data_IF_732238867048
#
_entry.id   IF_732238867048
#
_cell.length_a   1.000
_cell.length_b   1.000
_cell.length_c   1.000
_cell.angle_alpha   90.00
_cell.angle_beta   90.00
_cell.angle_gamma   90.00
#
_symmetry.space_group_name_H-M   'P 1'
#
loop_
_entity.id
_entity.type
_entity.pdbx_description
1 polymer ?
#
# COMPACT_ATOMS: atom_id res chain seq x y z
N UNK A 1 -54.31 20.55 -17.95
CA UNK A 1 -53.34 20.48 -16.86
C UNK A 1 -52.60 19.13 -17.04
N UNK A 2 -51.46 18.78 -17.29
CA UNK A 2 -50.27 18.04 -17.58
C UNK A 2 -49.55 18.43 -16.40
N UNK A 3 -48.74 17.54 -15.67
CA UNK A 3 -48.21 17.64 -15.27
C UNK A 3 -46.81 16.60 -15.50
N UNK A 4 -45.88 17.58 -15.49
CA UNK A 4 -44.34 16.75 -16.17
C UNK A 4 -43.83 16.46 -14.72
N UNK A 5 -43.53 15.89 -14.27
CA UNK A 5 -43.09 15.48 -13.28
C UNK A 5 -41.50 14.23 -14.00
N UNK A 6 -40.67 15.38 -14.81
CA UNK A 6 -39.70 14.49 -15.08
C UNK A 6 -38.18 14.83 -14.75
N UNK A 7 -37.53 14.54 -14.70
CA UNK A 7 -35.96 14.44 -14.23
C UNK A 7 -35.46 14.95 -12.92
N UNK A 8 -35.50 14.37 -11.92
CA UNK A 8 -34.43 15.04 -10.81
C UNK A 8 -33.76 13.92 -10.35
N UNK A 9 -33.45 12.56 -11.09
CA UNK A 9 -32.80 11.58 -10.50
C UNK A 9 -31.36 11.20 -10.96
N UNK A 10 -30.84 12.04 -11.78
CA UNK A 10 -29.75 11.41 -12.38
C UNK A 10 -28.14 11.87 -11.64
N UNK A 11 -28.33 13.03 -10.48
CA UNK A 11 -27.04 13.81 -10.13
C UNK A 11 -26.34 13.04 -8.59
N UNK A 12 -27.00 11.48 -8.39
CA UNK A 12 -26.55 11.22 -7.18
C UNK A 12 -25.41 10.06 -7.55
N UNK A 13 -25.43 9.23 -8.04
CA UNK A 13 -24.82 8.41 -8.69
C UNK A 13 -22.85 8.83 -8.42
N UNK A 14 -22.80 9.91 -8.88
CA UNK A 14 -21.55 10.20 -9.56
C UNK A 14 -20.54 10.47 -7.73
N UNK A 15 -21.55 11.22 -7.09
CA UNK A 15 -20.75 11.51 -5.71
C UNK A 15 -20.63 10.48 -4.89
N UNK A 16 -21.35 8.90 -5.35
CA UNK A 16 -21.25 8.13 -4.15
C UNK A 16 -20.15 7.08 -4.46
N UNK A 17 -19.82 7.31 -6.04
CA UNK A 17 -18.33 6.86 -6.33
C UNK A 17 -17.79 7.17 -6.50
N UNK A 18 -17.27 8.75 -5.82
CA UNK A 18 -16.30 9.33 -5.91
C UNK A 18 -16.18 8.98 -4.27
N UNK A 19 -16.93 8.96 -3.33
CA UNK A 19 -16.77 9.08 -2.28
C UNK A 19 -16.42 7.33 -1.63
N UNK A 20 -16.47 6.81 -2.08
CA UNK A 20 -16.03 5.25 -2.66
C UNK A 20 -14.47 5.03 -2.86
N UNK A 21 -13.90 5.90 -3.90
CA UNK A 21 -12.86 5.83 -4.58
C UNK A 21 -12.13 6.57 -2.89
N UNK A 22 -12.41 7.86 -2.85
CA UNK A 22 -11.81 8.28 -1.52
C UNK A 22 -11.63 7.51 -0.27
N UNK A 23 -12.61 6.88 -0.07
CA UNK A 23 -12.50 5.92 1.34
C UNK A 23 -11.40 4.80 0.95
N UNK A 24 -11.37 3.93 -0.41
CA UNK A 24 -10.17 3.26 -0.82
C UNK A 24 -9.15 3.57 -0.65
N UNK A 25 -8.99 5.00 -1.32
CA UNK A 25 -7.32 5.45 -0.83
C UNK A 25 -6.89 5.74 0.47
N UNK A 26 -7.88 6.47 1.32
CA UNK A 26 -7.08 5.96 2.94
C UNK A 26 -7.36 4.78 2.89
N UNK A 27 -7.62 3.93 2.84
CA UNK A 27 -7.32 2.75 3.57
C UNK A 27 -6.19 2.23 2.93
N UNK A 28 -5.74 2.32 1.44
CA UNK A 28 -4.23 1.85 1.16
C UNK A 28 -3.47 2.72 1.73
N UNK A 29 -3.50 4.21 1.98
CA UNK A 29 -2.65 5.30 2.87
C UNK A 29 -2.50 4.33 3.99
N UNK A 30 -3.97 3.93 5.02
CA UNK A 30 -3.46 3.20 5.80
C UNK A 30 -3.00 2.14 6.21
N UNK A 31 -3.12 1.33 5.26
CA UNK A 31 -2.16 -0.13 4.74
C UNK A 31 -1.00 0.27 4.89
N UNK A 32 -0.41 1.32 3.65
CA UNK A 32 0.74 1.69 3.48
C UNK A 32 1.88 1.71 4.96
N UNK A 33 1.29 3.01 5.81
CA UNK A 33 1.59 3.47 6.97
C UNK A 33 1.46 2.15 7.59
N UNK A 34 0.93 1.24 8.13
CA UNK A 34 0.59 -0.20 9.09
C UNK A 34 2.01 -0.74 8.36
N UNK A 35 2.14 -1.20 7.47
CA UNK A 35 3.46 -1.77 6.82
C UNK A 35 4.56 -1.33 7.19
N UNK A 36 4.51 0.12 7.14
CA UNK A 36 5.91 1.14 7.24
C UNK A 36 5.91 0.76 8.69
N UNK A 37 5.05 1.25 9.37
CA UNK A 37 5.21 1.05 10.81
C UNK A 37 5.81 -0.12 11.69
N UNK A 38 5.57 -1.03 10.60
CA UNK A 38 5.74 -2.49 11.22
C UNK A 38 7.66 -2.98 10.85
N UNK A 39 7.80 -2.30 9.27
CA UNK A 39 9.34 -2.30 8.79
C UNK A 39 10.26 -1.75 9.71
N UNK A 40 9.61 -0.51 10.31
CA UNK A 40 10.40 0.29 11.24
C UNK A 40 10.60 -0.51 12.21
N UNK A 41 9.63 -1.04 12.92
CA UNK A 41 9.81 -1.62 13.97
C UNK A 41 11.14 -2.71 14.11
N UNK A 42 10.84 -3.56 13.01
CA UNK A 42 11.63 -4.70 12.50
C UNK A 42 13.39 -3.71 12.14
N UNK A 43 13.35 -3.01 11.76
CA UNK A 43 14.51 -1.78 11.91
C UNK A 43 15.30 -1.60 12.75
N UNK A 44 13.86 -0.94 13.84
CA UNK A 44 14.63 -0.76 15.07
C UNK A 44 15.28 -1.72 16.22
N UNK A 45 14.65 -3.01 15.98
CA UNK A 45 15.04 -4.01 16.58
C UNK A 45 15.99 -4.54 16.73
N UNK A 46 16.14 -4.74 15.01
CA UNK A 46 17.51 -5.81 14.17
C UNK A 46 18.95 -4.70 14.18
N UNK A 47 18.54 -3.13 14.10
CA UNK A 47 19.72 -2.60 14.38
C UNK A 47 20.52 -2.64 14.89
N UNK A 48 20.12 -2.92 16.14
CA UNK A 48 20.94 -3.47 17.78
C UNK A 48 21.72 -4.77 17.42
N UNK A 49 21.71 -5.22 16.95
CA UNK A 49 21.98 -6.63 16.47
C UNK A 49 23.22 -6.52 15.44
N UNK A 50 24.13 -7.72 15.74
CA UNK A 50 24.75 -7.89 14.25
C UNK A 50 24.63 -8.67 13.85
N UNK A 51 23.79 -8.14 13.07
CA UNK A 51 23.10 -8.52 11.97
C UNK A 51 24.21 -8.36 9.98
N UNK A 52 24.11 -9.15 9.23
CA UNK A 52 24.61 -8.73 7.89
C UNK A 52 23.17 -8.02 7.65
N UNK A 53 23.69 -7.13 6.44
CA UNK A 53 22.48 -6.53 5.55
C UNK A 53 22.46 -7.35 4.84
N UNK A 54 22.97 -8.38 4.57
CA UNK A 54 21.95 -9.68 3.48
C UNK A 54 21.09 -10.39 4.57
N UNK A 55 21.08 -10.86 5.93
CA UNK A 55 20.49 -11.21 6.53
C UNK A 55 19.29 -10.33 7.08
N UNK A 56 19.36 -9.15 6.88
CA UNK A 56 18.13 -8.11 7.12
C UNK A 56 17.38 -8.20 5.81
N UNK A 57 17.45 -8.05 5.38
CA UNK A 57 16.91 -7.88 3.54
C UNK A 57 16.41 -9.37 3.31
N UNK A 58 16.58 -10.50 3.84
CA UNK A 58 15.66 -12.13 4.16
C UNK A 58 14.70 -11.69 5.11
N UNK A 59 15.09 -11.13 6.26
CA UNK A 59 13.70 -10.93 7.63
C UNK A 59 12.85 -9.85 6.94
N UNK A 60 13.21 -8.94 6.16
CA UNK A 60 12.55 -7.74 5.98
C UNK A 60 11.29 -8.31 4.74
N UNK A 61 11.94 -9.08 3.96
CA UNK A 61 11.46 -9.49 3.13
C UNK A 61 10.03 -11.03 2.97
N UNK A 62 10.11 -11.43 4.58
CA UNK A 62 8.92 -12.13 5.28
C UNK A 62 8.28 -11.59 6.32
N UNK A 63 8.89 -10.18 6.53
CA UNK A 63 8.21 -9.46 8.04
C UNK A 63 6.84 -8.83 7.43
N UNK A 64 6.11 -8.73 8.56
CA UNK A 64 5.16 -8.30 8.85
C UNK A 64 4.08 -8.87 7.69
N UNK A 65 4.09 -10.02 7.46
CA UNK A 65 2.91 -10.52 6.80
C UNK A 65 1.70 -10.29 6.69
N UNK A 66 0.69 -9.90 7.57
CA UNK A 66 -0.32 -9.29 8.08
C UNK A 66 -0.60 -7.95 7.17
N UNK A 67 0.41 -6.72 7.67
CA UNK A 67 0.21 -5.79 7.50
C UNK A 67 0.48 -5.77 5.85
N UNK A 68 1.82 -6.40 5.25
CA UNK A 68 1.66 -6.22 3.64
C UNK A 68 1.00 -7.05 3.03
N UNK A 69 -0.09 -7.91 3.41
CA UNK A 69 -1.09 -8.29 2.73
C UNK A 69 -2.22 -7.43 3.03
N UNK A 70 -2.48 -6.76 4.07
CA UNK A 70 -3.56 -5.52 4.00
C UNK A 70 -3.44 -4.62 2.55
N UNK A 71 -2.04 -4.26 3.30
CA UNK A 71 -1.85 -3.05 2.16
C UNK A 71 -1.83 -3.83 0.82
N UNK A 72 -1.82 -4.63 0.35
CA UNK A 72 -1.59 -5.57 -1.31
C UNK A 72 -3.25 -4.94 -1.21
N UNK A 73 -4.32 -5.73 -0.95
CA UNK A 73 -5.40 -5.29 -0.74
C UNK A 73 -5.96 -4.57 -1.03
N UNK A 74 -5.66 -3.41 -0.26
CA UNK A 74 -6.12 -2.15 -0.23
C UNK A 74 -5.81 -1.56 -1.43
N UNK A 75 -4.49 -1.19 -2.15
CA UNK A 75 -4.31 -0.78 -2.90
C UNK A 75 -4.60 -1.20 -4.06
N UNK A 76 -4.55 -2.48 -4.44
CA UNK A 76 -5.42 -3.03 -5.64
C UNK A 76 -7.22 -2.82 -5.19
N UNK A 77 -7.50 -2.99 -4.84
CA UNK A 77 -8.86 -2.40 -4.46
C UNK A 77 -9.31 -0.58 -4.69
N UNK A 78 -7.73 0.08 -4.36
CA UNK A 78 -8.08 1.24 -4.89
C UNK A 78 -7.98 1.71 -6.56
N UNK A 79 -7.00 0.96 -7.00
CA UNK A 79 -6.70 1.18 -8.05
C UNK A 79 -7.35 0.59 -9.04
N UNK A 80 -8.61 -0.45 -8.56
CA UNK A 80 -9.36 -0.81 -9.38
C UNK A 80 -10.69 0.14 -9.72
N UNK A 81 -10.77 0.96 -8.36
CA UNK A 81 -11.75 1.96 -8.17
C UNK A 81 -11.58 2.67 -9.47
N UNK A 82 -10.48 3.53 -8.89
CA UNK A 82 -9.42 4.20 -9.80
C UNK A 82 -9.42 4.40 -11.30
N UNK A 83 -8.71 3.46 -11.99
CA UNK A 83 -8.74 2.79 -12.72
C UNK A 83 -9.66 1.26 -13.33
N UNK A 84 -10.36 1.16 -13.89
CA UNK A 84 -11.15 0.63 -14.02
C UNK A 84 -11.07 -0.41 -14.90
N UNK A 85 -10.65 0.46 -16.04
CA UNK A 85 -10.26 -0.19 -17.81
C UNK A 85 -8.80 -0.93 -17.71
N UNK A 86 -8.11 -0.58 -16.46
CA UNK A 86 -6.82 -1.44 -16.37
C UNK A 86 -6.76 -3.06 -15.82
N UNK A 87 -5.96 -3.76 -16.61
CA UNK A 87 -6.41 -5.23 -16.34
C UNK A 87 -5.54 -5.66 -14.98
N UNK A 88 -6.35 -6.38 -13.91
CA UNK A 88 -6.37 -6.73 -12.96
C UNK A 88 -4.95 -6.82 -12.44
N UNK A 89 -4.41 -8.07 -13.37
CA UNK A 89 -2.33 -8.26 -13.06
C UNK A 89 -2.11 -7.07 -13.00
N UNK A 90 -2.23 -6.23 -14.12
CA UNK A 90 -1.39 -5.03 -13.53
C UNK A 90 -1.58 -3.73 -12.26
N UNK A 91 -2.94 -4.03 -11.40
CA UNK A 91 -2.79 -3.61 -10.68
C UNK A 91 -2.27 -4.49 -9.54
N UNK A 92 -2.06 -5.54 -9.55
CA UNK A 92 -1.17 -6.00 -8.79
C UNK A 92 0.08 -6.41 -8.83
N UNK A 93 0.74 -6.32 -10.18
CA UNK A 93 1.99 -5.77 -10.46
C UNK A 93 2.58 -4.14 -9.17
N UNK A 94 1.44 -3.68 -10.08
CA UNK A 94 1.70 -1.78 -8.76
C UNK A 94 1.79 -2.36 -7.45
N UNK A 95 1.19 -2.87 -7.06
CA UNK A 95 0.55 -2.93 -5.88
C UNK A 95 2.27 -4.12 -5.02
N UNK A 96 2.52 -5.40 -5.61
CA UNK A 96 3.79 -5.76 -5.39
C UNK A 96 4.81 -5.37 -5.63
N UNK A 97 5.39 -4.02 -6.88
CA UNK A 97 6.01 -3.02 -7.03
C UNK A 97 6.22 -2.00 -5.59
N UNK A 98 4.92 -1.79 -5.14
CA UNK A 98 5.26 -0.56 -3.68
C UNK A 98 5.70 -1.81 -2.94
N UNK A 99 5.38 -2.52 -2.23
CA UNK A 99 5.59 -3.53 -1.38
C UNK A 99 7.49 -3.03 -1.63
N UNK A 100 7.87 -3.96 -2.68
CA UNK A 100 8.91 -3.79 -2.67
C UNK A 100 10.27 -2.84 -2.44
N UNK A 101 9.21 -1.56 -3.06
CA UNK A 101 9.96 -0.24 -2.75
C UNK A 101 10.15 -0.16 -1.52
N UNK A 102 9.46 -0.30 -0.76
CA UNK A 102 8.91 -0.11 0.97
C UNK A 102 10.48 -0.74 1.70
N UNK A 103 10.12 -2.44 1.37
CA UNK A 103 11.46 -3.22 1.83
C UNK A 103 12.76 -3.27 1.46
N UNK A 104 12.78 -2.35 -0.05
CA UNK A 104 14.04 -1.43 -1.07
C UNK A 104 14.58 -0.35 0.31
N UNK A 105 13.56 0.20 0.82
CA UNK A 105 14.04 1.62 1.35
C UNK A 105 14.67 1.40 2.87
N UNK A 106 13.82 0.50 3.42
CA UNK A 106 13.75 0.07 4.86
C UNK A 106 15.43 -0.68 4.54
N UNK A 107 15.99 -1.95 3.97
CA UNK A 107 16.89 -2.56 3.95
C UNK A 107 18.31 -1.45 3.48
N UNK A 108 17.96 -0.52 2.67
CA UNK A 108 19.16 0.56 2.21
C UNK A 108 18.88 1.71 3.73
N UNK A 109 18.22 1.74 4.43
CA UNK A 109 17.96 2.60 6.14
C UNK A 109 18.99 1.83 6.37
N UNK A 110 18.84 0.47 6.25
CA UNK A 110 20.00 -0.51 7.53
C UNK A 110 21.06 -0.30 6.87
N UNK A 111 21.37 -0.84 5.78
CA UNK A 111 22.80 -0.57 4.90
C UNK A 111 23.38 -0.05 5.49
N UNK A 112 23.05 1.59 5.84
CA UNK A 112 23.33 2.92 5.59
C UNK A 112 23.44 3.34 6.66
N UNK A 113 23.02 2.88 8.05
CA UNK A 113 22.75 3.09 9.13
C UNK A 113 24.22 2.46 9.65
N UNK A 114 24.49 1.05 9.50
CA UNK A 114 25.19 0.15 9.74
C UNK A 114 26.94 0.50 9.24
N UNK A 115 26.68 1.41 8.02
CA UNK A 115 28.02 1.86 7.70
C UNK A 115 28.59 0.69 6.35
N UNK A 116 29.49 1.09 5.72
CA UNK A 116 30.08 0.65 4.68
C UNK A 116 31.15 -0.47 5.67
N UNK A 117 31.01 -2.15 4.90
CA UNK A 117 31.55 -3.02 5.84
C UNK A 117 33.20 -2.81 5.72
N UNK A 118 33.73 -2.89 6.54
CA UNK A 118 35.57 -3.13 6.54
C UNK A 118 36.07 -4.25 5.97
#
# INVERSE_FOLDING_TARGET
MRMVIAAVVVMMTSSAMAGEIEDAHRQAVAGRDSYWNCLAQEYSRDSKKSMPGQDFTLRVASACPSERQNFRVSLVDFLSMQFPNVDAGAHMTTANNAIASAQKDVVMAFIKHKGPPN
#
